data_IF_973494376756
#
_entry.id   IF_973494376756
#
_cell.length_a   1.000
_cell.length_b   1.000
_cell.length_c   1.000
_cell.angle_alpha   90.00
_cell.angle_beta   90.00
_cell.angle_gamma   90.00
#
_symmetry.space_group_name_H-M   'P 1'
#
loop_
_entity.id
_entity.type
_entity.pdbx_description
1 polymer ?
#
# COMPACT_ATOMS: atom_id res chain seq x y z
N UNK A 1 5.18 -19.58 32.96
CA UNK A 1 3.63 -19.30 33.44
C UNK A 1 3.62 -17.45 33.51
N UNK A 2 3.46 -17.44 31.76
CA UNK A 2 3.22 -16.00 31.52
C UNK A 2 1.80 -15.79 31.33
N UNK A 3 0.93 -15.16 32.09
CA UNK A 3 -0.50 -14.96 31.90
C UNK A 3 -0.45 -13.60 31.35
N UNK A 4 -1.41 -13.82 29.58
CA UNK A 4 -0.98 -13.00 28.80
C UNK A 4 -2.23 -11.91 29.36
N UNK A 5 -2.03 -10.40 29.51
CA UNK A 5 -2.76 -9.52 30.10
C UNK A 5 -4.16 -9.67 29.24
N UNK A 6 -5.34 -9.70 30.18
CA UNK A 6 -6.79 -9.76 29.59
C UNK A 6 -7.25 -8.70 28.93
N UNK A 7 -7.57 -8.58 28.07
CA UNK A 7 -8.30 -7.88 27.19
C UNK A 7 -9.18 -7.23 27.66
N UNK A 8 -8.59 -5.97 27.97
CA UNK A 8 -9.67 -4.70 28.16
C UNK A 8 -10.21 -4.11 26.76
N UNK A 9 -11.67 -3.94 27.14
CA UNK A 9 -12.72 -3.35 25.69
C UNK A 9 -11.37 -1.64 25.65
N UNK A 10 -11.24 -0.91 25.16
CA UNK A 10 -11.04 0.17 24.64
C UNK A 10 -11.41 0.89 25.30
N UNK A 11 -11.05 2.30 26.00
CA UNK A 11 -11.94 3.00 26.63
C UNK A 11 -12.86 3.69 26.35
N UNK A 12 -12.96 4.41 24.70
CA UNK A 12 -13.88 3.73 23.95
C UNK A 12 -15.14 3.73 23.90
N UNK A 13 -15.00 2.52 24.01
CA UNK A 13 -16.04 1.53 24.29
C UNK A 13 -16.86 1.62 25.57
N UNK A 14 -16.73 2.04 26.51
CA UNK A 14 -17.34 2.03 27.68
C UNK A 14 -17.50 3.38 28.29
N UNK A 15 -17.53 4.42 26.92
CA UNK A 15 -17.72 5.87 26.79
C UNK A 15 -19.48 6.27 26.71
N UNK A 16 -19.89 7.07 27.35
CA UNK A 16 -21.29 7.45 26.97
C UNK A 16 -22.02 7.55 25.51
N UNK A 17 -22.62 6.83 25.29
CA UNK A 17 -22.98 7.25 23.77
C UNK A 17 -23.03 8.47 23.51
N UNK A 18 -24.02 9.25 24.24
CA UNK A 18 -23.95 11.02 23.55
C UNK A 18 -22.52 11.83 23.49
N UNK A 19 -21.59 11.37 24.66
CA UNK A 19 -19.95 11.86 24.73
C UNK A 19 -19.63 11.57 23.33
N UNK A 20 -20.08 10.30 23.20
CA UNK A 20 -19.10 9.36 21.88
C UNK A 20 -19.88 10.61 20.58
N UNK A 21 -20.76 10.32 20.96
CA UNK A 21 -21.88 11.21 19.54
C UNK A 21 -21.43 12.61 19.52
N UNK A 22 -20.94 13.55 20.63
CA UNK A 22 -20.07 14.76 20.78
C UNK A 22 -18.89 15.07 19.84
N UNK A 23 -18.35 14.16 20.26
CA UNK A 23 -16.83 13.70 19.71
C UNK A 23 -16.96 13.82 18.50
N UNK A 24 -17.44 12.62 17.89
CA UNK A 24 -17.92 12.50 16.24
C UNK A 24 -18.76 13.86 15.46
N UNK A 25 -19.70 14.19 16.10
CA UNK A 25 -20.07 15.28 15.52
C UNK A 25 -18.78 16.59 15.15
N UNK A 26 -17.63 16.67 16.52
CA UNK A 26 -16.71 17.67 16.59
C UNK A 26 -15.61 16.87 15.42
N UNK A 27 -15.49 16.39 15.43
CA UNK A 27 -14.10 15.32 14.78
C UNK A 27 -15.16 15.35 12.88
N UNK A 28 -16.24 15.12 12.59
CA UNK A 28 -16.84 14.88 11.49
C UNK A 28 -18.16 15.84 11.73
N UNK A 29 -17.79 17.04 10.97
CA UNK A 29 -18.89 17.60 11.22
C UNK A 29 -19.73 17.41 10.02
N UNK A 30 -21.17 17.44 10.65
CA UNK A 30 -22.39 17.12 9.72
C UNK A 30 -22.72 18.04 8.56
N UNK A 31 -22.63 18.95 7.36
CA UNK A 31 -22.13 19.93 6.54
C UNK A 31 -21.31 20.22 5.86
N UNK A 32 -19.40 19.67 6.61
CA UNK A 32 -18.74 20.24 5.54
C UNK A 32 -18.86 18.65 4.56
N UNK A 33 -19.12 19.14 3.12
CA UNK A 33 -19.93 18.19 2.51
C UNK A 33 -18.34 17.50 1.78
N UNK A 34 -17.98 16.04 1.26
CA UNK A 34 -16.93 15.28 1.29
C UNK A 34 -16.27 16.23 0.48
N UNK A 35 -14.95 16.36 1.29
CA UNK A 35 -13.97 17.05 0.67
C UNK A 35 -13.50 16.60 -1.26
N UNK A 36 -14.11 17.69 -1.99
CA UNK A 36 -13.97 17.24 -4.14
C UNK A 36 -12.86 16.44 -4.34
N UNK A 37 -13.20 15.50 -4.69
CA UNK A 37 -11.86 14.95 -4.78
C UNK A 37 -10.79 15.87 -5.86
N UNK A 38 -9.50 15.28 -5.33
CA UNK A 38 -9.05 16.22 -5.84
C UNK A 38 -8.90 16.05 -7.59
N UNK A 39 -8.77 17.28 -7.98
CA UNK A 39 -9.19 17.33 -9.67
C UNK A 39 -8.13 15.90 -10.71
N UNK A 40 -6.96 15.62 -9.75
CA UNK A 40 -6.20 14.49 -10.36
C UNK A 40 -6.99 13.01 -10.27
N UNK A 41 -8.07 12.67 -9.34
CA UNK A 41 -8.94 11.92 -8.91
C UNK A 41 -10.09 11.74 -9.97
N UNK A 42 -10.01 12.78 -10.87
CA UNK A 42 -11.34 12.89 -11.79
C UNK A 42 -11.10 13.18 -12.84
N UNK A 43 -10.10 13.64 -13.04
CA UNK A 43 -9.08 13.93 -14.67
C UNK A 43 -9.17 12.43 -15.57
N UNK A 44 -10.07 13.01 -16.56
CA UNK A 44 -9.77 11.62 -17.75
C UNK A 44 -8.25 11.97 -17.99
N UNK A 45 -7.44 12.75 -17.77
CA UNK A 45 -6.33 13.68 -18.11
C UNK A 45 -5.42 12.41 -17.99
N UNK A 46 -4.39 11.38 -19.46
CA UNK A 46 -3.72 10.57 -18.96
C UNK A 46 -2.63 11.27 -17.87
N UNK A 47 -2.58 10.57 -16.83
CA UNK A 47 -1.36 11.38 -16.33
C UNK A 47 0.17 10.82 -16.79
N UNK A 48 0.80 11.72 -16.43
CA UNK A 48 2.10 11.23 -17.30
C UNK A 48 2.90 10.36 -16.00
N UNK A 49 3.08 9.05 -16.05
CA UNK A 49 3.63 8.44 -14.84
C UNK A 49 5.35 8.34 -14.81
N UNK A 50 5.79 8.84 -13.89
CA UNK A 50 7.19 8.38 -14.32
C UNK A 50 7.96 7.44 -14.07
N UNK A 51 8.75 7.09 -15.15
CA UNK A 51 9.42 6.14 -15.38
C UNK A 51 10.16 5.65 -14.27
N UNK A 52 10.33 4.19 -13.76
CA UNK A 52 10.79 3.72 -12.63
C UNK A 52 12.42 4.19 -12.54
N UNK A 53 12.77 4.53 -10.92
CA UNK A 53 13.51 4.96 -11.29
C UNK A 53 15.23 4.19 -10.73
N UNK A 54 16.29 4.28 -10.94
CA UNK A 54 17.35 3.36 -10.53
C UNK A 54 17.10 3.34 -8.54
N UNK A 55 16.81 4.28 -8.14
CA UNK A 55 16.93 4.67 -6.75
C UNK A 55 15.21 3.34 -6.15
N UNK A 56 14.04 3.26 -6.78
CA UNK A 56 13.54 2.52 -6.90
C UNK A 56 13.64 1.43 -7.11
N UNK A 57 14.47 0.47 -8.02
CA UNK A 57 14.80 -0.60 -8.13
C UNK A 57 15.88 -1.14 -7.25
N UNK A 58 16.55 -0.18 -6.64
CA UNK A 58 17.60 -0.57 -5.90
C UNK A 58 17.16 -0.71 -4.08
N UNK A 59 15.89 -0.16 -4.12
CA UNK A 59 15.13 -0.45 -2.81
C UNK A 59 14.23 -1.98 -2.98
N UNK A 60 14.07 -2.16 -4.00
CA UNK A 60 13.19 -3.14 -4.51
C UNK A 60 14.19 -4.80 -4.24
N UNK A 61 15.46 -4.02 -4.97
CA UNK A 61 16.62 -5.31 -4.96
C UNK A 61 16.66 -5.54 -3.52
N UNK A 62 17.07 -4.58 -2.32
CA UNK A 62 17.76 -4.85 -1.40
C UNK A 62 16.44 -5.58 -0.34
N UNK A 63 15.21 -5.09 -0.54
CA UNK A 63 14.26 -6.12 -0.42
C UNK A 63 14.21 -7.30 -0.42
N UNK A 64 14.17 -8.36 -1.72
CA UNK A 64 14.10 -8.95 -2.35
C UNK A 64 15.31 -10.18 -1.80
N UNK A 65 16.52 -9.64 -1.72
CA UNK A 65 17.64 -10.01 -0.48
C UNK A 65 17.92 -10.83 0.90
N UNK A 66 16.13 -10.01 1.32
CA UNK A 66 15.84 -10.30 3.07
C UNK A 66 15.74 -11.27 3.03
N UNK A 67 15.31 -12.02 4.19
CA UNK A 67 14.43 -13.64 4.25
C UNK A 67 13.07 -13.36 4.41
N UNK A 68 12.92 -13.17 3.44
CA UNK A 68 10.82 -13.44 3.70
C UNK A 68 10.20 -14.60 3.43
N UNK A 69 9.22 -14.93 3.74
CA UNK A 69 8.45 -16.70 3.29
C UNK A 69 8.49 -16.16 2.00
N UNK A 70 8.73 -17.47 1.20
CA UNK A 70 7.88 -17.71 -0.19
C UNK A 70 6.58 -16.96 -0.95
N UNK A 71 6.61 -16.40 -1.58
CA UNK A 71 5.53 -16.61 -2.27
C UNK A 71 4.40 -17.83 -2.54
N UNK A 72 3.26 -17.93 -2.99
CA UNK A 72 1.84 -18.84 -3.50
C UNK A 72 2.96 -19.83 -4.80
N UNK A 73 3.58 -19.45 -5.66
CA UNK A 73 4.97 -20.32 -6.01
C UNK A 73 6.25 -20.72 -5.57
N UNK A 74 6.37 -20.82 -4.09
CA UNK A 74 7.36 -21.14 -3.06
C UNK A 74 8.89 -20.47 -4.10
N UNK A 75 9.03 -20.03 -4.87
CA UNK A 75 10.12 -19.39 -5.09
C UNK A 75 10.53 -18.37 -3.93
N UNK A 76 11.92 -18.55 -3.73
CA UNK A 76 12.47 -17.31 -2.51
C UNK A 76 12.78 -16.08 -2.76
N UNK A 77 12.76 -15.18 -1.81
CA UNK A 77 13.19 -13.65 -2.58
C UNK A 77 14.81 -13.88 -2.87
N UNK A 78 15.51 -14.56 -2.58
CA UNK A 78 16.72 -14.38 -2.79
C UNK A 78 16.58 -14.60 -4.03
N UNK A 79 16.03 -15.96 -4.75
CA UNK A 79 16.37 -16.51 -6.12
C UNK A 79 15.92 -15.11 -7.42
N UNK A 80 14.95 -14.38 -6.64
CA UNK A 80 13.94 -13.25 -7.59
C UNK A 80 15.37 -12.20 -7.50
N UNK A 81 16.20 -11.90 -6.19
CA UNK A 81 17.32 -10.98 -6.17
C UNK A 81 18.17 -11.21 -7.19
N UNK A 82 19.11 -12.28 -7.34
CA UNK A 82 19.81 -12.64 -8.19
C UNK A 82 19.25 -12.50 -9.52
N UNK A 83 17.91 -13.36 -10.02
CA UNK A 83 17.42 -13.45 -11.44
C UNK A 83 17.16 -12.12 -11.76
N UNK A 84 17.11 -10.95 -11.08
CA UNK A 84 17.11 -9.29 -11.53
C UNK A 84 17.94 -8.64 -11.91
N UNK A 85 19.58 -9.20 -11.62
CA UNK A 85 20.73 -8.84 -12.09
C UNK A 85 21.17 -9.35 -13.53
N UNK A 86 20.29 -9.81 -14.36
CA UNK A 86 20.21 -9.90 -15.57
C UNK A 86 18.90 -9.54 -15.51
N UNK A 87 18.01 -9.15 -15.36
CA UNK A 87 16.35 -9.15 -16.07
C UNK A 87 15.84 -8.18 -15.91
N UNK A 88 16.34 -6.67 -14.89
CA UNK A 88 16.30 -5.76 -14.64
C UNK A 88 15.71 -4.83 -15.77
N UNK A 89 16.56 -5.02 -17.03
CA UNK A 89 16.10 -4.47 -18.10
C UNK A 89 14.67 -4.75 -18.71
N UNK A 90 14.97 -5.77 -18.87
CA UNK A 90 13.57 -6.33 -19.50
C UNK A 90 12.17 -6.25 -18.27
N UNK A 91 12.39 -6.69 -16.74
CA UNK A 91 11.20 -5.84 -16.16
C UNK A 91 11.25 -4.62 -15.86
N UNK A 92 11.82 -4.27 -15.80
CA UNK A 92 12.04 -2.53 -16.07
C UNK A 92 10.36 -2.36 -16.95
N UNK A 93 10.70 -2.53 -17.73
CA UNK A 93 10.32 -2.55 -19.77
C UNK A 93 9.14 -3.04 -19.70
N UNK A 94 8.99 -4.32 -18.88
CA UNK A 94 7.51 -4.61 -19.08
C UNK A 94 6.88 -3.70 -17.78
N UNK A 95 6.89 -3.64 -16.37
CA UNK A 95 6.19 -2.50 -15.30
C UNK A 95 6.15 -1.25 -15.77
N UNK A 96 6.99 -0.76 -16.64
CA UNK A 96 6.46 0.55 -17.28
C UNK A 96 5.51 0.72 -18.58
N UNK A 97 5.50 -0.24 -18.95
CA UNK A 97 4.36 -0.56 -20.14
C UNK A 97 2.86 -1.28 -19.09
N UNK A 98 3.36 -1.60 -18.52
CA UNK A 98 1.98 -2.12 -17.31
C UNK A 98 0.80 -1.15 -16.89
N UNK A 99 1.98 -0.30 -16.51
CA UNK A 99 1.47 0.86 -15.47
C UNK A 99 1.11 2.01 -16.72
N UNK A 100 1.73 2.26 -17.65
CA UNK A 100 1.31 3.25 -18.56
C UNK A 100 0.03 2.40 -19.42
N UNK A 101 -0.23 1.37 -19.23
CA UNK A 101 -1.69 0.59 -19.59
C UNK A 101 -2.63 0.64 -18.62
N UNK A 102 -1.97 0.60 -17.49
CA UNK A 102 -3.08 0.66 -16.27
C UNK A 102 -3.52 -0.87 -16.10
N UNK A 103 -2.51 -1.79 -16.71
CA UNK A 103 -2.61 -3.45 -16.83
C UNK A 103 -2.27 -4.14 -15.47
N UNK A 104 -2.94 -4.59 -14.38
CA UNK A 104 -2.16 -5.37 -13.26
C UNK A 104 -2.87 -6.49 -12.86
N UNK A 105 -1.98 -7.55 -12.69
CA UNK A 105 -2.34 -9.04 -12.61
C UNK A 105 -4.02 -9.17 -11.95
N UNK A 106 -4.28 -9.90 -12.17
CA UNK A 106 -5.24 -10.14 -11.27
C UNK A 106 -5.44 -11.04 -10.00
N UNK A 107 -6.58 -10.58 -9.04
CA UNK A 107 -6.23 -10.63 -7.20
C UNK A 107 -6.69 -12.70 -7.60
#
# INVERSE_FOLDING_TARGET
MGKLRQWTPPETEEMDPLELRGVLDTLFPAGGGCPRPPEWMTSERPQEIPGIGPEEWARILRRLRGQRAPGPEGIPSKVWALAMEVLIPRVRALFERCLAEGRFPSA
#
